data_IF_637485720144
#
_entry.id   IF_637485720144
#
_cell.length_a   1.000
_cell.length_b   1.000
_cell.length_c   1.000
_cell.angle_alpha   90.00
_cell.angle_beta   90.00
_cell.angle_gamma   90.00
#
_symmetry.space_group_name_H-M   'P 1'
#
loop_
_entity.id
_entity.type
_entity.pdbx_description
1 polymer ?
#
# COMPACT_ATOMS: atom_id res chain seq x y z
N UNK A 1 -10.77 -17.46 26.74
CA UNK A 1 -11.64 -16.60 27.67
C UNK A 1 -13.10 -15.88 27.20
N UNK A 2 -14.22 -16.38 27.84
CA UNK A 2 -15.24 -15.80 26.84
C UNK A 2 -15.42 -14.56 26.30
N UNK A 3 -16.29 -14.06 25.34
CA UNK A 3 -16.31 -13.36 24.56
C UNK A 3 -17.02 -12.14 25.74
N UNK A 4 -16.41 -10.96 25.38
CA UNK A 4 -17.07 -9.24 25.87
C UNK A 4 -18.59 -10.10 26.10
N UNK A 5 -19.29 -9.04 26.90
CA UNK A 5 -20.86 -8.36 26.94
C UNK A 5 -20.52 -7.30 26.29
N UNK A 6 -21.72 -6.58 25.38
CA UNK A 6 -21.43 -5.41 24.69
C UNK A 6 -21.12 -4.02 25.39
N UNK A 7 -21.52 -4.27 26.86
CA UNK A 7 -21.54 -3.15 27.83
C UNK A 7 -20.08 -3.07 28.24
N UNK A 8 -19.67 -4.65 28.54
CA UNK A 8 -18.35 -4.95 28.98
C UNK A 8 -16.77 -3.88 27.92
N UNK A 9 -17.51 -4.61 26.88
CA UNK A 9 -16.52 -3.59 25.60
C UNK A 9 -16.68 -1.94 25.55
N UNK A 10 -17.67 -1.27 26.56
CA UNK A 10 -17.71 0.40 26.54
C UNK A 10 -17.32 0.43 27.60
N UNK A 11 -17.10 -0.51 28.89
CA UNK A 11 -17.06 -0.21 29.91
C UNK A 11 -15.53 1.19 30.02
N UNK A 12 -16.22 2.32 31.22
CA UNK A 12 -14.88 3.03 31.03
C UNK A 12 -14.28 2.67 32.99
N UNK A 13 -13.33 2.86 32.56
CA UNK A 13 -12.63 2.83 34.53
C UNK A 13 -12.33 4.14 34.44
N UNK A 14 -13.14 4.60 35.26
CA UNK A 14 -13.15 5.99 35.99
C UNK A 14 -11.72 6.07 36.60
N UNK A 15 -11.02 5.11 37.60
CA UNK A 15 -9.82 5.11 37.91
C UNK A 15 -8.83 5.15 37.54
N UNK A 16 -9.30 5.27 36.51
CA UNK A 16 -7.42 4.98 35.24
C UNK A 16 -7.90 6.65 34.28
N UNK A 17 -8.97 6.62 33.75
CA UNK A 17 -9.27 7.62 32.81
C UNK A 17 -9.76 8.85 33.62
N UNK A 18 -10.15 9.27 34.82
CA UNK A 18 -10.07 10.57 35.61
C UNK A 18 -8.61 11.23 35.89
N UNK A 19 -7.45 10.35 35.63
CA UNK A 19 -6.32 10.37 35.94
C UNK A 19 -5.57 11.50 34.54
N UNK A 20 -6.20 10.91 33.57
CA UNK A 20 -5.64 11.71 32.27
C UNK A 20 -6.10 12.84 31.87
N UNK A 21 -5.31 13.96 30.56
CA UNK A 21 -5.72 14.75 30.34
C UNK A 21 -7.17 14.93 29.86
N UNK A 22 -7.39 13.87 29.31
CA UNK A 22 -9.13 13.79 28.43
C UNK A 22 -10.32 13.40 29.92
N UNK A 23 -9.53 13.04 30.65
CA UNK A 23 -10.90 12.44 31.80
C UNK A 23 -11.00 13.81 32.55
N UNK A 24 -10.17 14.99 32.66
CA UNK A 24 -10.44 15.93 33.49
C UNK A 24 -11.78 17.02 32.72
N UNK A 25 -11.62 16.65 31.41
CA UNK A 25 -13.08 17.28 31.08
C UNK A 25 -14.02 16.68 31.43
N UNK A 26 -15.68 17.15 31.00
CA UNK A 26 -16.62 16.87 31.45
C UNK A 26 -16.89 16.15 29.96
N UNK A 27 -17.83 14.69 30.88
CA UNK A 27 -17.84 13.60 29.47
C UNK A 27 -18.44 14.42 28.43
N UNK A 28 -19.41 15.13 28.68
CA UNK A 28 -20.64 16.00 27.60
C UNK A 28 -19.81 17.38 26.44
N UNK A 29 -18.83 17.25 27.07
CA UNK A 29 -17.68 18.58 25.96
C UNK A 29 -17.79 17.45 24.73
N UNK A 30 -16.71 15.93 25.27
CA UNK A 30 -16.48 15.12 23.99
C UNK A 30 -18.46 14.46 23.43
N UNK A 31 -19.09 14.08 24.19
CA UNK A 31 -19.93 13.29 24.13
C UNK A 31 -21.39 14.02 23.57
N UNK A 32 -21.72 14.76 23.94
CA UNK A 32 -23.05 15.71 23.89
C UNK A 32 -23.99 15.38 25.25
N UNK A 33 -24.73 15.50 25.13
CA UNK A 33 -25.82 14.87 25.88
C UNK A 33 -26.27 15.65 27.10
N UNK A 34 -26.98 15.36 28.13
CA UNK A 34 -27.02 16.82 29.49
C UNK A 34 -27.26 15.64 30.38
N UNK A 35 -26.40 17.09 31.18
CA UNK A 35 -25.90 16.70 32.52
C UNK A 35 -26.87 16.38 33.85
N UNK A 36 -27.58 14.68 33.67
CA UNK A 36 -28.58 14.61 34.26
C UNK A 36 -28.44 13.40 35.56
N UNK A 37 -29.11 13.19 36.24
CA UNK A 37 -29.49 11.99 36.90
C UNK A 37 -30.07 10.71 36.57
N UNK A 38 -31.08 11.13 35.79
CA UNK A 38 -31.57 9.89 35.32
C UNK A 38 -31.10 9.47 33.65
N UNK A 39 -30.69 8.05 33.34
CA UNK A 39 -30.21 7.76 32.40
C UNK A 39 -31.13 8.29 31.08
N UNK A 40 -32.54 8.84 30.91
CA UNK A 40 -33.42 8.98 29.71
C UNK A 40 -32.74 10.33 29.59
N UNK A 41 -32.66 11.23 30.29
CA UNK A 41 -32.52 12.63 30.09
C UNK A 41 -30.98 13.39 30.46
N UNK A 42 -30.10 11.96 30.36
CA UNK A 42 -28.64 12.43 30.46
C UNK A 42 -28.14 11.64 28.74
N UNK A 43 -28.85 10.47 28.24
CA UNK A 43 -28.69 10.13 26.70
C UNK A 43 -29.43 11.22 25.86
N UNK A 44 -30.23 11.98 26.11
CA UNK A 44 -30.52 13.00 25.11
C UNK A 44 -29.51 13.48 24.58
N UNK A 45 -29.96 13.64 23.28
CA UNK A 45 -28.82 14.02 22.09
C UNK A 45 -27.00 13.45 22.49
N UNK A 46 -26.94 12.67 23.14
CA UNK A 46 -25.55 11.98 23.46
C UNK A 46 -25.04 10.82 21.83
N UNK A 47 -23.95 11.71 21.84
CA UNK A 47 -22.99 11.47 20.32
C UNK A 47 -22.06 10.22 21.28
N UNK A 48 -22.74 8.94 20.47
CA UNK A 48 -21.92 7.78 21.42
C UNK A 48 -20.24 7.84 20.05
N UNK A 49 -20.23 7.75 19.60
CA UNK A 49 -18.81 8.53 18.48
C UNK A 49 -18.52 9.76 18.25
N UNK A 50 -17.81 10.71 19.17
CA UNK A 50 -17.41 12.01 18.66
C UNK A 50 -16.14 12.19 17.57
N UNK A 51 -15.27 10.84 17.80
CA UNK A 51 -14.55 10.61 16.84
C UNK A 51 -14.67 11.00 15.43
N UNK A 52 -16.34 10.79 14.84
CA UNK A 52 -16.66 10.40 13.93
C UNK A 52 -17.01 12.02 13.14
N UNK A 53 -16.82 13.12 14.34
CA UNK A 53 -17.39 14.75 13.19
C UNK A 53 -15.40 15.18 14.21
N UNK A 54 -14.19 14.90 13.87
CA UNK A 54 -13.19 15.18 14.74
C UNK A 54 -12.99 16.90 14.86
N UNK A 55 -13.27 17.48 13.84
CA UNK A 55 -12.79 19.05 13.85
C UNK A 55 -14.04 19.46 14.96
N UNK A 56 -15.64 19.24 15.33
CA UNK A 56 -16.35 19.65 16.42
C UNK A 56 -16.21 19.11 17.40
N UNK A 57 -15.52 18.05 17.79
CA UNK A 57 -15.34 17.64 18.93
C UNK A 57 -14.20 17.55 19.26
N UNK A 58 -12.60 17.44 18.64
CA UNK A 58 -11.08 16.88 18.72
C UNK A 58 -10.63 18.33 18.31
N UNK A 59 -11.04 19.10 17.29
CA UNK A 59 -10.48 20.40 16.86
C UNK A 59 -10.32 21.20 17.50
N UNK A 60 -10.28 22.32 17.19
CA UNK A 60 -10.64 23.74 17.73
C UNK A 60 -8.98 23.95 18.40
N UNK A 61 -8.51 24.77 19.50
CA UNK A 61 -7.50 24.62 20.26
C UNK A 61 -6.84 23.40 20.72
N UNK A 62 -7.57 22.18 20.81
CA UNK A 62 -6.84 21.50 21.09
C UNK A 62 -5.98 20.38 20.07
N UNK A 63 -7.04 20.08 19.24
CA UNK A 63 -6.20 19.00 18.35
C UNK A 63 -6.44 19.71 16.97
N UNK A 64 -6.61 20.89 16.57
CA UNK A 64 -7.14 21.37 15.17
C UNK A 64 -5.79 21.29 13.87
N UNK A 65 -4.49 21.33 14.58
CA UNK A 65 -3.44 20.74 13.68
C UNK A 65 -3.52 19.59 12.70
N UNK A 66 -4.20 18.50 13.54
CA UNK A 66 -4.17 17.34 13.23
C UNK A 66 -5.74 17.38 12.36
N UNK A 67 -6.75 17.61 13.23
CA UNK A 67 -8.29 17.48 12.54
C UNK A 67 -8.47 18.34 10.99
N UNK A 68 -7.32 19.03 11.26
CA UNK A 68 -7.88 20.27 9.76
C UNK A 68 -7.39 18.77 8.71
N UNK A 69 -6.25 18.43 8.57
CA UNK A 69 -5.67 17.37 7.43
C UNK A 69 -6.16 15.97 7.56
N UNK A 70 -6.12 15.03 8.39
CA UNK A 70 -6.85 14.24 8.80
C UNK A 70 -8.46 13.96 7.84
N UNK A 71 -9.13 14.99 8.37
CA UNK A 71 -10.55 15.06 7.00
C UNK A 71 -9.72 14.37 5.48
N UNK A 72 -8.71 14.77 4.93
CA UNK A 72 -8.17 14.78 3.57
C UNK A 72 -7.33 13.47 3.43
N UNK A 73 -6.68 13.01 4.67
CA UNK A 73 -6.01 11.77 4.28
C UNK A 73 -6.56 10.53 4.22
N UNK A 74 -5.74 9.35 3.09
CA UNK A 74 -6.40 8.15 2.76
C UNK A 74 -7.65 7.52 3.73
N UNK A 75 -6.67 7.57 5.01
CA UNK A 75 -7.66 6.74 6.24
C UNK A 75 -8.69 7.31 7.02
N UNK A 76 -9.47 8.75 6.55
CA UNK A 76 -10.56 9.25 6.40
C UNK A 76 -11.68 9.16 5.10
N UNK A 77 -10.87 9.84 4.67
CA UNK A 77 -11.74 9.91 2.82
C UNK A 77 -11.42 8.80 2.11
N UNK A 78 -10.86 7.83 2.27
CA UNK A 78 -11.30 6.88 1.96
C UNK A 78 -10.77 6.63 0.23
N UNK A 79 -10.24 7.79 -0.38
CA UNK A 79 -9.98 8.14 -1.48
C UNK A 79 -9.28 6.78 -2.51
N UNK A 80 -8.29 6.18 -2.05
CA UNK A 80 -7.83 4.89 -2.64
C UNK A 80 -8.25 4.43 -3.38
N UNK A 81 -9.78 3.87 -2.55
CA UNK A 81 -11.13 2.70 -3.38
C UNK A 81 -11.71 3.41 -4.10
N UNK A 82 -12.05 5.27 -3.57
CA UNK A 82 -13.10 5.91 -4.53
C UNK A 82 -11.91 5.89 -6.37
N UNK A 83 -11.14 6.40 -6.40
CA UNK A 83 -10.09 6.00 -7.67
C UNK A 83 -10.11 5.17 -8.03
N UNK A 84 -10.01 4.03 -7.69
CA UNK A 84 -10.09 3.01 -8.05
C UNK A 84 -11.48 2.14 -9.03
N UNK A 85 -12.39 2.77 -7.86
CA UNK A 85 -13.82 2.77 -8.38
C UNK A 85 -14.50 3.78 -9.94
N UNK A 86 -13.94 4.53 -9.17
CA UNK A 86 -14.19 5.60 -10.44
C UNK A 86 -13.87 5.08 -11.79
N UNK A 87 -12.51 4.66 -11.89
CA UNK A 87 -11.81 4.17 -12.72
C UNK A 87 -12.35 3.07 -13.94
N UNK A 88 -13.12 2.14 -13.09
CA UNK A 88 -14.12 0.83 -13.81
C UNK A 88 -15.26 0.99 -13.43
N UNK A 89 -15.71 1.90 -12.93
CA UNK A 89 -17.49 1.94 -12.79
C UNK A 89 -17.54 3.09 -14.31
N UNK A 90 -16.74 3.84 -14.51
CA UNK A 90 -16.51 4.57 -16.03
C UNK A 90 -17.51 5.93 -15.23
N UNK A 91 -18.24 6.02 -14.61
CA UNK A 91 -19.08 7.42 -13.30
C UNK A 91 -18.09 7.35 -12.86
N UNK A 92 -18.89 8.62 -11.63
CA UNK A 92 -18.30 9.33 -10.31
C UNK A 92 -19.41 8.46 -9.56
N UNK A 93 -19.23 7.45 -9.09
CA UNK A 93 -19.73 6.74 -7.88
C UNK A 93 -20.85 7.21 -7.12
N UNK A 94 -20.31 8.45 -6.51
CA UNK A 94 -21.18 9.14 -5.71
C UNK A 94 -23.00 9.69 -6.60
N UNK A 95 -22.71 9.58 -7.95
CA UNK A 95 -24.26 9.16 -8.66
C UNK A 95 -24.56 7.82 -9.18
N UNK A 96 -23.98 6.81 -8.75
CA UNK A 96 -24.48 5.32 -8.46
C UNK A 96 -24.84 4.64 -7.02
N UNK A 97 -25.85 4.55 -7.08
CA UNK A 97 -26.66 4.30 -5.39
C UNK A 97 -26.43 2.83 -5.41
N UNK A 98 -26.38 1.88 -6.03
CA UNK A 98 -25.47 0.17 -6.24
C UNK A 98 -24.37 0.27 -5.99
N UNK A 99 -23.30 1.55 -6.53
CA UNK A 99 -22.35 1.06 -5.88
C UNK A 99 -21.84 1.95 -4.66
N UNK A 100 -22.52 3.08 -4.07
CA UNK A 100 -22.77 3.29 -2.97
C UNK A 100 -23.61 2.20 -1.89
N UNK A 101 -24.00 2.06 -2.00
CA UNK A 101 -24.91 0.58 -1.21
C UNK A 101 -23.41 -0.26 -1.36
N UNK A 102 -22.74 -1.17 -2.37
CA UNK A 102 -21.80 -1.50 -2.05
C UNK A 102 -20.71 -1.51 -1.25
N UNK A 103 -20.17 -0.23 -1.50
CA UNK A 103 -18.85 0.31 -0.77
C UNK A 103 -19.51 0.32 0.74
N UNK A 104 -20.71 0.89 0.89
CA UNK A 104 -21.26 0.96 2.28
C UNK A 104 -20.78 -0.02 3.02
N UNK A 105 -21.52 -1.32 2.95
CA UNK A 105 -21.90 -2.37 2.95
C UNK A 105 -20.23 -3.36 3.47
N UNK A 106 -19.34 -3.05 2.14
CA UNK A 106 -18.10 -3.63 2.17
C UNK A 106 -16.85 -3.63 2.24
N UNK A 107 -16.73 -2.11 2.09
CA UNK A 107 -15.54 -1.24 1.83
C UNK A 107 -15.53 -0.38 2.88
N UNK A 108 -16.48 0.54 3.24
CA UNK A 108 -16.24 1.62 4.54
C UNK A 108 -15.99 0.67 5.35
N UNK A 109 -16.14 -0.32 5.95
CA UNK A 109 -15.84 -0.84 7.54
C UNK A 109 -14.48 -0.55 7.94
N UNK A 110 -13.88 -0.46 6.80
CA UNK A 110 -12.38 0.38 7.01
C UNK A 110 -11.73 1.66 7.08
N UNK A 111 -12.98 2.39 7.13
CA UNK A 111 -12.85 3.87 7.14
C UNK A 111 -12.69 3.82 8.55
N UNK A 112 -11.63 4.85 9.37
CA UNK A 112 -11.20 5.28 10.66
C UNK A 112 -11.79 6.14 11.01
N UNK A 113 -11.79 6.25 12.41
CA UNK A 113 -12.18 7.48 13.19
C UNK A 113 -10.92 7.26 14.00
N UNK A 114 -10.69 9.00 14.60
CA UNK A 114 -9.78 9.49 15.64
C UNK A 114 -9.69 8.03 17.17
N UNK A 115 -10.70 7.98 17.39
CA UNK A 115 -11.30 6.94 18.56
C UNK A 115 -10.74 5.47 17.97
N UNK A 116 -11.09 5.23 17.09
CA UNK A 116 -10.38 3.68 15.99
C UNK A 116 -9.28 3.41 16.23
N UNK A 117 -8.38 4.60 16.33
CA UNK A 117 -6.84 4.69 16.87
C UNK A 117 -6.85 4.45 18.20
N UNK A 118 -7.04 5.35 18.50
CA UNK A 118 -6.16 6.06 19.60
C UNK A 118 -7.38 5.66 21.34
N UNK A 119 -8.65 5.10 20.94
CA UNK A 119 -9.10 4.78 22.21
C UNK A 119 -9.93 3.12 21.87
N UNK A 120 -10.13 3.16 20.93
CA UNK A 120 -10.69 1.63 20.96
C UNK A 120 -10.36 1.26 19.49
N UNK A 121 -10.69 -0.26 19.52
CA UNK A 121 -10.48 -0.94 18.45
C UNK A 121 -11.62 -0.57 16.77
N UNK A 122 -11.56 -1.11 15.89
CA UNK A 122 -12.21 -1.33 15.00
C UNK A 122 -13.50 -1.93 15.52
N UNK A 123 -14.39 -1.61 14.77
CA UNK A 123 -15.85 -2.65 14.42
C UNK A 123 -15.56 -4.05 14.12
N UNK A 124 -15.21 -3.94 12.72
CA UNK A 124 -14.79 -5.04 11.86
C UNK A 124 -14.08 -6.10 12.81
N UNK A 125 -13.09 -5.66 14.06
CA UNK A 125 -12.54 -6.57 14.85
C UNK A 125 -13.43 -6.79 16.52
N UNK A 126 -14.50 -6.12 16.17
CA UNK A 126 -15.25 -6.72 17.12
C UNK A 126 -15.62 -5.49 18.10
N UNK A 127 -15.14 -4.03 18.19
CA UNK A 127 -15.02 -3.39 18.59
C UNK A 127 -14.32 -3.01 20.28
N UNK A 128 -14.56 -1.82 21.17
CA UNK A 128 -14.85 -2.00 22.25
C UNK A 128 -13.52 -0.95 22.45
N UNK A 129 -13.16 -0.34 23.62
CA UNK A 129 -12.05 0.27 24.06
C UNK A 129 -10.81 -0.60 24.14
N UNK A 130 -9.90 -0.11 24.19
CA UNK A 130 -8.09 -0.53 24.57
C UNK A 130 -8.10 -0.46 25.64
N UNK A 131 -8.21 -0.01 26.72
CA UNK A 131 -7.93 0.49 27.59
C UNK A 131 -8.95 1.15 28.81
N UNK A 132 -10.51 1.13 28.94
CA UNK A 132 -11.32 1.56 30.22
C UNK A 132 -11.29 3.35 29.35
N UNK A 133 -11.45 3.14 27.78
CA UNK A 133 -11.49 4.57 27.59
C UNK A 133 -9.97 5.97 27.35
N UNK A 134 -9.18 5.18 28.15
CA UNK A 134 -7.95 6.01 28.06
C UNK A 134 -7.47 6.17 26.48
N UNK A 135 -7.06 7.69 26.10
CA UNK A 135 -6.35 7.78 24.83
C UNK A 135 -4.76 7.37 24.62
N UNK A 136 -4.80 6.52 23.75
CA UNK A 136 -3.37 5.81 23.57
C UNK A 136 -2.23 6.83 21.96
N UNK A 137 -1.40 7.55 22.84
CA UNK A 137 -0.92 8.30 22.01
C UNK A 137 -0.34 7.74 20.77
N UNK A 138 -0.06 6.54 21.00
CA UNK A 138 0.46 5.54 19.77
C UNK A 138 -0.42 3.83 19.44
N UNK A 139 -1.30 3.93 18.91
CA UNK A 139 -1.85 2.94 18.25
C UNK A 139 -1.25 1.51 18.68
N UNK A 140 -2.10 0.88 19.41
CA UNK A 140 -1.79 -0.55 19.34
C UNK A 140 -1.71 -1.30 18.40
N UNK A 141 -0.61 -1.45 17.65
CA UNK A 141 -0.63 -2.42 16.50
C UNK A 141 -1.21 -3.43 15.99
N UNK A 142 -1.69 -4.38 17.25
CA UNK A 142 -2.19 -5.90 16.76
C UNK A 142 -3.95 -5.47 17.09
N UNK A 143 -4.05 -3.99 17.99
CA UNK A 143 -5.38 -4.05 17.71
C UNK A 143 -6.49 -3.14 17.01
N UNK A 144 -5.11 -2.04 16.58
CA UNK A 144 -5.81 -0.92 15.52
C UNK A 144 -5.04 -1.32 14.37
N UNK A 145 -3.63 -1.36 13.80
CA UNK A 145 -3.40 -1.30 12.38
C UNK A 145 -3.90 -2.50 11.57
N UNK A 146 -3.97 -3.69 12.11
CA UNK A 146 -3.78 -4.94 11.63
C UNK A 146 -5.51 -5.75 11.70
N UNK A 147 -6.23 -4.90 12.28
CA UNK A 147 -7.64 -5.13 12.07
C UNK A 147 -8.09 -4.32 10.59
N UNK A 148 -7.64 -3.68 10.01
CA UNK A 148 -7.86 -3.62 8.82
C UNK A 148 -6.38 -3.90 8.05
N UNK A 149 -5.75 -3.86 8.78
CA UNK A 149 -4.12 -4.16 7.51
C UNK A 149 -3.86 -5.99 7.82
N UNK A 150 -4.50 -6.69 8.50
CA UNK A 150 -4.42 -8.19 9.33
C UNK A 150 -3.97 -8.74 7.83
N UNK A 151 -4.72 -9.56 6.80
CA UNK A 151 -4.96 -10.07 5.84
C UNK A 151 -3.63 -10.25 5.07
N UNK A 152 -2.74 -9.34 4.71
CA UNK A 152 -1.76 -9.29 4.02
C UNK A 152 -0.52 -8.66 4.63
N UNK A 153 -0.29 -7.32 5.05
CA UNK A 153 0.31 -7.05 5.41
C UNK A 153 0.91 -6.80 7.19
N UNK A 154 0.32 -7.48 7.53
CA UNK A 154 0.05 -7.63 8.68
C UNK A 154 0.31 -9.03 9.10
N UNK A 155 0.46 -10.11 8.13
CA UNK A 155 0.74 -11.16 8.32
C UNK A 155 1.58 -11.38 7.60
N UNK A 156 2.37 -10.74 6.63
CA UNK A 156 3.71 -10.73 6.14
C UNK A 156 4.30 -10.24 7.07
N UNK A 157 3.97 -8.91 7.90
CA UNK A 157 5.10 -8.64 9.00
C UNK A 157 5.32 -8.75 10.11
N UNK A 158 4.33 -10.04 10.68
CA UNK A 158 3.99 -10.55 11.90
C UNK A 158 4.24 -11.96 11.82
N UNK A 159 4.76 -12.71 10.29
CA UNK A 159 5.22 -13.86 10.28
C UNK A 159 4.50 -14.84 10.12
N UNK A 160 2.84 -14.38 10.09
CA UNK A 160 2.10 -15.81 10.21
C UNK A 160 1.72 -16.14 9.12
N UNK A 161 2.37 -16.31 8.34
CA UNK A 161 2.06 -16.91 6.93
C UNK A 161 3.24 -18.15 7.29
N UNK A 162 2.38 -19.52 7.11
CA UNK A 162 3.18 -21.11 7.41
C UNK A 162 4.20 -21.13 6.28
N UNK A 163 5.61 -21.11 7.03
CA UNK A 163 7.01 -21.37 5.92
C UNK A 163 7.41 -20.28 5.78
N UNK A 164 6.86 -19.21 5.72
CA UNK A 164 7.15 -17.46 5.27
C UNK A 164 7.51 -17.19 6.51
N UNK A 165 8.74 -16.30 6.58
CA UNK A 165 9.63 -15.56 7.77
C UNK A 165 8.58 -13.87 7.83
N UNK A 166 8.69 -13.09 8.77
CA UNK A 166 7.78 -12.66 9.58
C UNK A 166 8.94 -11.22 9.45
N UNK A 167 8.88 -10.30 9.18
CA UNK A 167 9.91 -9.22 9.23
C UNK A 167 10.72 -8.86 10.00
N UNK A 168 11.96 -8.51 9.33
CA UNK A 168 13.42 -8.80 10.00
C UNK A 168 13.31 -7.66 11.46
N UNK A 169 12.54 -6.65 11.39
CA UNK A 169 12.58 -5.22 11.66
C UNK A 169 11.36 -5.79 12.61
N UNK A 170 10.99 -6.08 12.51
CA UNK A 170 9.71 -7.13 13.68
C UNK A 170 10.34 -7.97 14.70
N UNK A 171 10.92 -9.06 13.65
CA UNK A 171 11.29 -10.41 14.44
C UNK A 171 12.64 -10.13 15.26
N UNK A 172 13.69 -8.93 14.87
CA UNK A 172 14.83 -8.59 15.30
C UNK A 172 14.88 -7.82 16.00
N UNK A 173 14.14 -6.35 15.26
CA UNK A 173 14.22 -5.49 15.72
C UNK A 173 13.06 -4.68 16.46
N UNK A 174 12.15 -5.61 17.36
CA UNK A 174 10.82 -5.10 17.95
C UNK A 174 9.75 -4.04 17.37
N UNK A 175 10.57 -3.86 16.21
CA UNK A 175 9.20 -2.61 15.48
C UNK A 175 7.91 -2.81 15.60
N UNK A 176 7.29 -1.43 15.40
CA UNK A 176 5.69 -1.72 15.38
C UNK A 176 5.62 -1.03 14.14
N UNK A 177 4.62 -1.12 13.36
CA UNK A 177 4.18 -0.37 12.19
C UNK A 177 4.75 1.29 12.63
N UNK A 178 4.11 2.06 13.52
CA UNK A 178 4.40 3.68 13.79
C UNK A 178 6.18 3.73 13.47
N UNK A 179 7.31 2.51 13.63
CA UNK A 179 8.42 3.16 13.55
C UNK A 179 8.89 3.38 12.34
N UNK A 180 7.99 2.73 11.02
CA UNK A 180 8.16 3.52 10.00
C UNK A 180 6.99 4.39 9.10
N UNK A 181 6.17 3.86 9.78
CA UNK A 181 4.86 5.24 9.39
C UNK A 181 4.79 6.47 10.52
N UNK A 182 5.05 7.43 10.13
CA UNK A 182 4.43 8.43 10.68
C UNK A 182 3.33 8.87 10.82
N UNK A 183 3.02 9.87 11.96
CA UNK A 183 1.76 10.34 11.73
C UNK A 183 1.52 11.41 10.36
N UNK A 184 2.65 11.85 10.23
CA UNK A 184 2.28 13.08 8.46
C UNK A 184 1.85 11.94 8.20
N UNK A 185 2.28 10.81 7.72
CA UNK A 185 1.78 9.85 6.51
C UNK A 185 0.28 9.65 6.97
N UNK A 186 0.06 9.44 8.31
CA UNK A 186 -1.33 8.28 8.97
C UNK A 186 -2.42 9.72 9.01
N UNK A 187 -1.93 10.68 9.53
CA UNK A 187 -2.95 11.99 9.71
C UNK A 187 -3.19 13.09 7.96
N UNK A 188 -2.58 12.91 7.00
CA UNK A 188 -2.25 13.28 5.98
C UNK A 188 -1.79 14.67 6.47
N UNK A 189 -1.10 15.43 5.09
CA UNK A 189 -0.70 16.73 5.11
C UNK A 189 -1.63 17.77 4.15
N UNK A 190 -2.33 17.10 3.03
CA UNK A 190 -3.30 17.84 2.58
C UNK A 190 -4.43 18.88 3.62
N UNK A 191 -5.05 20.49 2.91
CA UNK A 191 -5.98 21.26 3.98
C UNK A 191 -7.03 21.35 3.07
N UNK A 192 -7.02 20.86 1.27
CA UNK A 192 -7.88 20.88 0.81
C UNK A 192 -8.34 19.43 -0.41
N UNK A 193 -8.89 19.17 -1.10
CA UNK A 193 -9.06 18.34 -1.69
C UNK A 193 -8.51 18.11 -2.89
N UNK A 194 -7.88 19.25 -3.55
CA UNK A 194 -6.84 19.65 -4.30
C UNK A 194 -5.11 18.96 -4.28
N UNK A 195 -4.85 19.08 -3.03
CA UNK A 195 -3.67 18.87 -2.58
C UNK A 195 -3.81 17.34 -1.98
N UNK A 196 -5.45 16.13 -1.73
CA UNK A 196 -5.47 15.50 -0.95
C UNK A 196 -5.30 14.08 -2.02
N UNK A 197 -4.39 13.24 -1.21
CA UNK A 197 -3.70 11.72 -1.98
C UNK A 197 -5.15 11.54 -2.52
N UNK A 198 -5.18 10.92 -4.36
CA UNK A 198 -6.02 10.17 -4.39
C UNK A 198 -5.89 8.69 -4.20
N UNK A 199 -4.97 8.36 -3.87
CA UNK A 199 -4.04 6.94 -3.97
C UNK A 199 -3.42 6.32 -3.19
N UNK A 200 -2.82 5.37 -2.60
CA UNK A 200 -1.58 5.03 -1.19
C UNK A 200 -0.15 5.13 -2.10
N UNK A 201 -0.20 5.43 -3.61
CA UNK A 201 1.58 6.01 -3.97
C UNK A 201 1.56 7.60 -4.58
N UNK A 202 0.38 8.24 -3.80
CA UNK A 202 0.33 9.73 -4.04
C UNK A 202 1.18 10.26 -3.14
N UNK A 203 1.56 9.65 -1.77
CA UNK A 203 1.85 9.90 -0.24
C UNK A 203 3.86 10.19 -1.01
N UNK A 204 4.03 12.12 -0.26
CA UNK A 204 5.36 12.15 0.04
C UNK A 204 5.96 11.53 1.42
N UNK A 205 5.25 11.35 2.60
CA UNK A 205 5.53 10.86 3.54
C UNK A 205 5.49 9.70 3.82
N UNK A 206 5.33 8.71 2.62
CA UNK A 206 5.75 6.86 2.71
C UNK A 206 6.99 7.12 3.12
N UNK A 207 7.06 5.76 4.34
CA UNK A 207 8.28 5.21 4.37
C UNK A 207 9.38 5.29 3.09
N UNK A 208 10.28 5.60 3.64
CA UNK A 208 11.88 4.88 2.55
C UNK A 208 12.72 4.01 3.38
N UNK A 209 13.30 3.30 2.86
CA UNK A 209 14.16 2.47 3.33
C UNK A 209 15.57 3.56 3.75
N UNK A 210 15.85 4.31 2.96
CA UNK A 210 17.14 4.82 3.05
C UNK A 210 17.38 5.96 4.18
N UNK A 211 16.16 6.15 4.65
CA UNK A 211 15.67 6.97 5.53
C UNK A 211 16.85 6.94 7.22
N UNK A 212 16.76 5.20 7.31
CA UNK A 212 17.69 4.70 8.02
C UNK A 212 18.35 4.26 7.82
N UNK A 213 18.64 3.37 6.41
CA UNK A 213 19.75 2.71 5.42
C UNK A 213 20.05 3.45 4.86
N UNK A 214 20.98 4.66 5.25
CA UNK A 214 21.56 5.33 4.56
C UNK A 214 23.01 4.79 3.60
N UNK A 215 23.34 4.29 3.83
CA UNK A 215 24.78 3.40 3.99
C UNK A 215 24.34 2.74 2.65
N UNK A 216 23.31 2.08 2.70
CA UNK A 216 22.46 1.79 1.24
C UNK A 216 21.97 1.66 -0.02
N UNK A 217 21.86 3.35 0.45
CA UNK A 217 21.69 4.35 -0.88
C UNK A 217 22.55 4.08 -2.14
N UNK A 218 21.84 4.54 -3.68
CA UNK A 218 22.92 4.47 -4.30
C UNK A 218 24.25 5.21 -3.83
N UNK A 219 25.70 4.45 -4.51
CA UNK A 219 26.59 5.07 -3.62
C UNK A 219 27.02 5.75 -2.71
N UNK A 220 26.11 5.02 -1.80
CA UNK A 220 26.23 5.06 0.22
C UNK A 220 27.03 3.96 0.15
N UNK A 221 27.67 3.08 0.03
CA UNK A 221 28.51 1.73 0.33
C UNK A 221 29.49 1.38 -0.86
N UNK A 222 30.35 0.13 -0.65
CA UNK A 222 31.06 -0.28 -1.69
C UNK A 222 30.14 -1.53 -2.28
N UNK A 223 28.79 -1.62 -1.79
CA UNK A 223 28.44 -3.35 -1.92
C UNK A 223 28.21 -3.31 -3.73
N UNK A 224 28.75 -3.84 -4.44
CA UNK A 224 28.65 -3.68 -6.13
C UNK A 224 27.52 -3.79 -6.56
N UNK A 225 26.25 -4.93 -5.81
CA UNK A 225 24.97 -4.54 -5.90
C UNK A 225 24.45 -3.51 -5.30
N UNK A 226 24.50 -2.74 -4.96
CA UNK A 226 23.55 -1.66 -4.30
C UNK A 226 24.23 -0.34 -5.80
N UNK A 227 25.67 -0.30 -5.80
CA UNK A 227 25.61 0.61 -6.96
C UNK A 227 25.36 0.14 -8.19
N UNK A 228 24.90 -1.32 -8.66
CA UNK A 228 24.58 -1.34 -10.43
C UNK A 228 22.79 -1.14 -10.14
N UNK A 229 22.56 -1.74 -8.91
CA UNK A 229 20.62 -2.09 -9.02
C UNK A 229 19.93 -1.00 -7.99
N UNK A 230 20.51 -0.56 -7.36
CA UNK A 230 20.09 1.07 -5.82
C UNK A 230 19.82 1.88 -6.78
N UNK A 231 19.58 2.41 -8.20
CA UNK A 231 18.85 2.89 -8.81
C UNK A 231 17.47 3.12 -9.19
N UNK A 232 17.48 1.38 -9.61
CA UNK A 232 16.92 0.73 -10.68
C UNK A 232 15.58 0.08 -9.81
N UNK A 233 16.22 -1.27 -8.93
CA UNK A 233 15.36 -2.03 -8.53
C UNK A 233 15.07 -1.35 -6.87
N UNK A 234 13.69 -1.33 -6.49
CA UNK A 234 13.35 -1.52 -5.35
C UNK A 234 13.93 -1.71 -4.78
N UNK A 235 14.19 -1.29 -3.25
CA UNK A 235 14.83 -2.40 -2.07
C UNK A 235 14.28 -3.92 -2.12
N UNK A 236 12.98 -3.79 -1.90
CA UNK A 236 12.00 -5.10 -1.69
C UNK A 236 11.94 -6.27 -2.96
N UNK A 237 13.06 -5.54 -4.11
CA UNK A 237 12.71 -6.79 -5.10
C UNK A 237 14.14 -7.64 -4.54
N UNK A 238 14.73 -6.96 -3.82
CA UNK A 238 16.77 -8.02 -2.86
C UNK A 238 16.28 -8.63 -1.72
N UNK A 239 15.10 -7.48 -1.06
CA UNK A 239 15.11 -7.34 0.43
C UNK A 239 13.70 -8.26 1.09
N UNK A 240 12.67 -8.65 -0.16
CA UNK A 240 11.83 -9.23 0.33
C UNK A 240 11.37 -10.81 -0.10
N UNK A 241 10.51 -11.61 0.40
CA UNK A 241 10.58 -13.12 0.47
C UNK A 241 8.71 -13.09 -0.23
N UNK A 242 8.40 -14.16 -0.86
CA UNK A 242 7.43 -14.51 -0.66
C UNK A 242 6.10 -13.60 -0.25
N UNK A 243 4.88 -13.27 -0.97
CA UNK A 243 4.09 -12.66 -0.19
C UNK A 243 3.04 -13.07 -0.86
N UNK A 244 1.57 -12.26 -0.78
CA UNK A 244 0.27 -12.72 -0.76
C UNK A 244 -0.08 -11.46 -1.96
N UNK A 245 -0.70 -12.96 -3.28
CA UNK A 245 -1.56 -12.04 -4.31
C UNK A 245 -2.46 -12.27 -4.07
N UNK A 246 -3.50 -11.30 -4.53
CA UNK A 246 -5.16 -11.22 -4.27
C UNK A 246 -5.65 -12.67 -5.89
N UNK A 247 -6.49 -13.29 -5.82
CA UNK A 247 -6.79 -13.82 -6.66
C UNK A 247 -8.26 -13.74 -7.55
N UNK A 248 -8.98 -13.31 -6.47
CA UNK A 248 -10.50 -13.15 -6.83
C UNK A 248 -11.25 -12.05 -5.68
N UNK A 249 -11.67 -10.82 -6.17
CA UNK A 249 -12.53 -10.01 -4.76
C UNK A 249 -14.01 -9.81 -5.06
N UNK A 250 -15.26 -10.75 -4.89
CA UNK A 250 -16.44 -10.91 -4.99
C UNK A 250 -17.61 -10.68 -3.86
N UNK A 251 -18.87 -10.22 -4.04
CA UNK A 251 -19.46 -10.71 -2.98
C UNK A 251 -20.36 -11.44 -3.43
N UNK A 252 -20.22 -12.65 -2.11
CA UNK A 252 -20.94 -13.69 -2.07
C UNK A 252 -22.39 -13.59 -1.14
N UNK A 253 -23.18 -14.32 -1.75
CA UNK A 253 -24.28 -14.57 -0.73
C UNK A 253 -24.41 -15.73 -0.04
N UNK A 254 -24.70 -15.54 1.51
CA UNK A 254 -24.87 -16.75 2.55
C UNK A 254 -25.86 -17.54 2.25
N UNK A 255 -25.80 -18.74 2.06
CA UNK A 255 -27.15 -20.11 1.60
C UNK A 255 -27.99 -19.88 3.40
N UNK A 256 -27.69 -19.46 4.19
CA UNK A 256 -28.20 -19.60 5.40
C UNK A 256 -29.04 -18.50 5.91
N UNK A 257 -28.62 -17.01 5.39
CA UNK A 257 -29.16 -15.79 5.62
C UNK A 257 -29.88 -15.00 4.52
N UNK A 258 -29.55 -15.56 3.76
CA UNK A 258 -29.46 -14.86 2.33
C UNK A 258 -28.98 -13.26 2.10
N UNK A 259 -27.90 -12.93 3.27
CA UNK A 259 -27.26 -11.89 3.14
C UNK A 259 -26.08 -11.41 2.35
N UNK A 260 -25.81 -10.48 1.71
CA UNK A 260 -23.78 -10.59 1.15
C UNK A 260 -22.77 -10.57 1.85
N UNK A 261 -22.00 -10.95 1.74
CA UNK A 261 -20.78 -10.64 2.36
C UNK A 261 -19.56 -10.91 1.39
N UNK A 262 -18.28 -10.14 1.65
CA UNK A 262 -17.70 -9.82 0.82
C UNK A 262 -16.41 -11.30 0.71
N UNK A 263 -15.89 -11.77 0.29
CA UNK A 263 -15.10 -12.58 -0.43
C UNK A 263 -14.25 -12.46 -1.08
N UNK A 264 -12.95 -12.94 -0.47
CA UNK A 264 -11.27 -12.33 -1.12
C UNK A 264 -10.87 -13.56 -1.02
N UNK A 265 -10.41 -14.40 -2.53
CA UNK A 265 -9.53 -15.23 -2.63
C UNK A 265 -8.00 -14.97 -2.64
N UNK A 266 -6.79 -15.42 -1.69
CA UNK A 266 -5.95 -15.03 -2.05
C UNK A 266 -4.59 -16.57 -2.05
N UNK A 267 -3.89 -15.92 -3.35
CA UNK A 267 -2.70 -17.26 -2.79
C UNK A 267 -1.09 -16.34 -2.78
N UNK A 268 -0.16 -17.49 -2.45
CA UNK A 268 1.31 -17.21 -2.25
C UNK A 268 1.56 -17.77 -3.42
N UNK A 269 1.95 -16.37 -4.30
CA UNK A 269 2.26 -16.63 -5.72
C UNK A 269 3.67 -16.46 -5.89
N UNK A 270 4.76 -16.75 -6.61
CA UNK A 270 5.37 -16.28 -7.07
C UNK A 270 6.21 -15.23 -7.11
N UNK A 271 7.38 -14.86 -6.71
CA UNK A 271 7.43 -12.83 -6.67
C UNK A 271 8.30 -12.94 -8.02
N UNK A 272 7.40 -11.91 -8.59
CA UNK A 272 7.16 -11.47 -9.61
C UNK A 272 7.87 -9.85 -9.47
N UNK A 273 8.63 -9.77 -10.39
CA UNK A 273 9.23 -7.89 -10.98
C UNK A 273 8.66 -7.60 -12.21
N UNK A 274 7.95 -6.11 -12.07
CA UNK A 274 7.77 -5.93 -13.08
C UNK A 274 8.46 -4.34 -13.14
N UNK A 275 7.54 -3.92 -14.28
CA UNK A 275 8.32 -2.37 -14.25
C UNK A 275 7.21 -1.76 -13.47
N UNK A 276 7.76 -0.71 -13.25
CA UNK A 276 6.77 -0.02 -12.29
C UNK A 276 6.42 1.11 -13.20
N UNK A 277 4.68 1.25 -12.90
CA UNK A 277 3.31 1.78 -14.01
C UNK A 277 3.37 3.22 -13.57
N UNK A 278 4.12 3.64 -11.99
CA UNK A 278 3.73 4.84 -11.47
C UNK A 278 4.78 5.54 -10.84
N UNK A 279 5.80 5.35 -12.22
CA UNK A 279 7.00 5.30 -11.49
C UNK A 279 7.18 7.24 -11.04
N UNK A 280 7.64 7.78 -10.46
CA UNK A 280 7.92 9.46 -9.98
C UNK A 280 8.79 9.55 -9.36
N UNK A 281 9.25 11.28 -9.14
CA UNK A 281 10.31 11.34 -7.95
C UNK A 281 10.34 10.79 -6.75
N UNK A 282 9.12 10.48 -6.63
CA UNK A 282 8.93 9.71 -5.28
C UNK A 282 9.24 7.86 -4.99
N UNK A 283 8.52 7.45 -6.42
CA UNK A 283 8.66 6.13 -6.27
C UNK A 283 9.87 6.08 -7.70
N UNK A 284 11.27 6.27 -8.08
CA UNK A 284 11.82 6.77 -8.82
C UNK A 284 12.39 5.08 -9.53
N UNK A 285 12.14 4.38 -8.77
CA UNK A 285 12.63 2.71 -9.54
C UNK A 285 12.20 2.19 -10.95
N UNK A 286 12.46 2.19 -11.38
CA UNK A 286 12.39 1.35 -12.69
C UNK A 286 11.38 0.10 -13.05
N UNK A 287 12.29 -0.87 -11.88
CA UNK A 287 11.67 -2.16 -11.56
C UNK A 287 11.33 -2.50 -9.75
N UNK A 288 10.79 -3.75 -9.75
CA UNK A 288 9.40 -3.05 -8.52
C UNK A 288 8.70 -4.60 -8.52
N UNK A 289 8.69 -4.96 -6.81
CA UNK A 289 7.64 -5.78 -6.88
C UNK A 289 6.20 -6.13 -7.70
N UNK A 290 6.04 -6.90 -8.64
CA UNK A 290 4.24 -7.00 -8.78
C UNK A 290 3.32 -7.83 -7.86
N UNK A 291 2.48 -7.38 -7.81
CA UNK A 291 1.61 -8.49 -7.02
C UNK A 291 0.00 -8.33 -7.99
N UNK A 292 -0.35 -9.91 -7.91
CA UNK A 292 -1.67 -9.98 -8.89
C UNK A 292 -2.93 -9.38 -7.80
N UNK A 293 -3.68 -8.49 -8.62
CA UNK A 293 -4.93 -8.20 -8.39
C UNK A 293 -5.90 -7.77 -8.98
N UNK A 294 -6.75 -9.03 -9.41
CA UNK A 294 -7.62 -9.09 -10.76
C UNK A 294 -8.64 -8.01 -10.15
N UNK A 295 -9.55 -8.02 -10.97
CA UNK A 295 -11.05 -7.05 -10.81
C UNK A 295 -11.99 -8.04 -11.95
N UNK A 296 -12.50 -8.90 -11.39
CA UNK A 296 -13.73 -9.58 -11.99
C UNK A 296 -15.11 -8.78 -12.38
N UNK A 297 -15.30 -8.57 -13.56
CA UNK A 297 -16.63 -7.32 -13.68
C UNK A 297 -17.97 -7.59 -13.22
N UNK A 298 -18.34 -8.75 -12.60
CA UNK A 298 -19.24 -9.62 -11.91
C UNK A 298 -19.12 -9.23 -10.62
N UNK A 299 -17.93 -9.25 -9.68
CA UNK A 299 -17.33 -8.77 -8.71
C UNK A 299 -18.48 -8.71 -7.69
N UNK A 300 -19.59 -7.60 -8.23
CA UNK A 300 -20.75 -7.14 -7.51
C UNK A 300 -21.88 -6.78 -8.07
N UNK A 301 -22.23 -8.19 -8.67
CA UNK A 301 -23.43 -8.89 -9.32
C UNK A 301 -24.57 -8.33 -8.43
N UNK A 302 -24.54 -9.15 -7.18
CA UNK A 302 -25.63 -9.27 -6.53
C UNK A 302 -26.16 -7.13 -6.16
N UNK A 303 -25.75 -6.27 -6.61
CA UNK A 303 -25.82 -5.18 -6.14
C UNK A 303 -26.59 -4.28 -7.41
N UNK A 304 -26.23 -5.34 -8.65
CA UNK A 304 -26.56 -4.62 -10.29
C UNK A 304 -26.28 -5.05 -10.91
N UNK A 305 -26.75 -5.30 -12.17
CA UNK A 305 -25.98 -6.20 -13.59
C UNK A 305 -25.16 -4.74 -14.00
N UNK A 306 -23.59 -5.04 -14.56
CA UNK A 306 -22.83 -4.60 -15.36
C UNK A 306 -22.48 -2.95 -14.81
N UNK A 307 -21.85 -3.25 -13.04
CA UNK A 307 -21.20 -1.80 -12.10
C UNK A 307 -20.01 -1.73 -12.79
N UNK A 308 -19.22 -2.83 -13.14
CA UNK A 308 -18.10 -2.55 -13.61
C UNK A 308 -17.82 -2.70 -15.05
N UNK A 309 -18.12 -2.05 -16.02
CA UNK A 309 -18.15 -1.84 -17.40
C UNK A 309 -16.59 -1.60 -18.05
N UNK A 310 -15.68 -0.99 -17.16
CA UNK A 310 -14.23 -0.53 -17.33
C UNK A 310 -13.47 -1.68 -16.66
N UNK A 311 -13.56 -2.95 -15.96
CA UNK A 311 -13.32 -3.30 -15.18
C UNK A 311 -11.43 -3.39 -15.59
N UNK A 312 -11.22 -3.52 -16.46
CA UNK A 312 -9.84 -3.66 -17.09
C UNK A 312 -9.04 -2.09 -17.14
N UNK A 313 -10.00 -1.01 -16.99
CA UNK A 313 -8.94 0.49 -16.87
C UNK A 313 -8.01 0.46 -15.96
N UNK A 314 -7.90 -0.60 -15.52
CA UNK A 314 -6.61 -0.46 -14.58
C UNK A 314 -5.49 -1.73 -14.80
N UNK A 315 -4.39 -1.99 -14.53
CA UNK A 315 -3.36 -2.74 -14.09
C UNK A 315 -3.77 -4.10 -13.47
N UNK A 316 -4.15 -5.36 -13.69
CA UNK A 316 -4.06 -6.06 -12.87
C UNK A 316 -3.02 -6.70 -11.86
N UNK A 317 -1.95 -6.43 -12.62
CA UNK A 317 -0.65 -6.13 -11.85
C UNK A 317 -0.35 -5.07 -11.03
N UNK A 318 -0.03 -4.83 -10.19
CA UNK A 318 0.05 -3.65 -8.99
C UNK A 318 1.55 -3.52 -8.36
N UNK A 319 2.18 -2.35 -8.68
CA UNK A 319 2.96 -2.45 -7.53
C UNK A 319 2.90 -2.75 -6.14
N UNK A 320 3.63 -3.25 -5.73
CA UNK A 320 3.63 -4.02 -4.37
C UNK A 320 5.01 -3.57 -3.69
N UNK A 321 4.40 -3.15 -2.00
CA UNK A 321 5.36 -3.50 -0.85
C UNK A 321 5.29 -4.74 0.12
N UNK A 322 6.29 -5.54 -0.30
CA UNK A 322 5.81 -6.35 0.93
C UNK A 322 6.37 -6.11 2.16
N UNK A 323 6.13 -6.88 3.04
CA UNK A 323 6.44 -6.36 4.59
C UNK A 323 7.19 -7.37 5.36
N UNK A 324 7.25 -8.50 4.76
CA UNK A 324 8.25 -9.50 5.11
C UNK A 324 9.64 -9.63 4.74
N UNK A 325 10.23 -8.01 4.94
CA UNK A 325 11.42 -8.04 4.40
C UNK A 325 13.01 -9.10 5.65
N UNK A 326 14.05 -9.71 4.42
CA UNK A 326 14.76 -10.41 4.91
C UNK A 326 16.33 -9.88 4.43
N UNK A 327 17.07 -9.63 4.91
CA UNK A 327 18.69 -9.36 4.99
C UNK A 327 19.41 -10.41 3.46
N UNK A 328 19.02 -11.51 4.05
CA UNK A 328 18.90 -12.98 2.58
C UNK A 328 17.95 -13.15 1.98
N UNK A 329 17.58 -13.23 0.97
CA UNK A 329 16.69 -13.70 -0.06
C UNK A 329 17.02 -14.96 -1.11
N UNK A 330 16.15 -15.75 -1.71
CA UNK A 330 16.77 -16.13 -3.05
C UNK A 330 17.38 -15.18 -4.12
N UNK A 331 16.41 -13.89 -4.09
CA UNK A 331 16.54 -13.53 -5.79
C UNK A 331 18.17 -12.59 -5.24
N UNK A 332 18.86 -12.61 -4.10
CA UNK A 332 20.40 -11.46 -3.28
C UNK A 332 20.88 -12.83 -3.42
N UNK A 333 20.74 -14.01 -3.66
CA UNK A 333 22.18 -15.08 -3.30
C UNK A 333 23.16 -15.33 -4.30
N UNK A 334 22.69 -15.07 -5.54
CA UNK A 334 23.21 -15.12 -6.91
C UNK A 334 23.06 -14.01 -7.84
N UNK A 335 24.06 -13.97 -8.85
CA UNK A 335 23.73 -13.52 -10.10
C UNK A 335 22.87 -13.88 -11.04
N UNK A 336 22.76 -15.30 -10.72
CA UNK A 336 22.00 -15.78 -12.19
C UNK A 336 20.34 -16.26 -11.22
N UNK A 337 20.16 -15.48 -9.98
CA UNK A 337 18.72 -15.97 -9.18
C UNK A 337 17.88 -14.97 -10.26
N UNK A 338 18.65 -14.17 -10.87
CA UNK A 338 18.24 -12.69 -11.91
C UNK A 338 18.31 -13.20 -13.23
N UNK A 339 19.61 -13.33 -13.62
CA UNK A 339 19.75 -13.28 -14.56
C UNK A 339 20.30 -14.72 -15.71
N UNK A 340 19.92 -15.80 -14.68
CA UNK A 340 20.16 -17.41 -15.56
C UNK A 340 19.17 -17.20 -16.96
N UNK A 341 19.24 -17.86 -17.85
CA UNK A 341 18.20 -18.13 -19.18
C UNK A 341 16.87 -18.52 -18.85
N UNK A 342 16.77 -19.17 -18.24
CA UNK A 342 15.59 -19.82 -17.08
C UNK A 342 15.03 -19.59 -16.52
N UNK A 343 15.71 -18.59 -15.64
CA UNK A 343 14.87 -17.62 -14.58
C UNK A 343 13.67 -17.35 -14.80
N UNK A 344 12.69 -17.60 -13.85
CA UNK A 344 10.91 -17.15 -14.11
C UNK A 344 10.21 -15.62 -12.95
N UNK A 345 11.37 -14.72 -12.49
CA UNK A 345 11.39 -14.02 -11.57
C UNK A 345 10.86 -12.62 -12.21
N UNK A 346 10.92 -12.52 -13.40
CA UNK A 346 10.35 -11.43 -14.16
C UNK A 346 8.97 -11.38 -14.57
N UNK A 347 8.01 -10.76 -14.02
CA UNK A 347 6.38 -10.76 -15.53
C UNK A 347 6.47 -10.46 -16.56
N UNK A 348 7.38 -11.47 -17.11
CA UNK A 348 6.91 -11.17 -18.86
C UNK A 348 5.42 -11.64 -19.22
N UNK A 349 5.34 -10.92 -20.65
CA UNK A 349 3.84 -11.69 -21.45
C UNK A 349 3.16 -12.64 -21.56
N UNK A 350 4.17 -13.80 -21.31
CA UNK A 350 3.94 -15.48 -21.15
C UNK A 350 3.24 -15.62 -20.41
N UNK A 351 3.13 -14.94 -18.75
CA UNK A 351 2.82 -14.89 -17.74
C UNK A 351 1.64 -14.36 -16.99
N UNK A 352 1.19 -13.26 -17.68
CA UNK A 352 0.40 -12.73 -17.86
C UNK A 352 -1.21 -13.35 -18.49
N UNK A 353 -2.06 -13.27 -18.52
CA UNK A 353 -3.56 -13.63 -19.15
C UNK A 353 -4.24 -12.90 -20.01
N UNK A 354 -3.90 -13.80 -21.35
CA UNK A 354 -4.46 -13.24 -22.69
C UNK A 354 -5.55 -12.25 -22.42
N UNK A 355 -6.43 -12.28 -21.95
CA UNK A 355 -7.66 -10.71 -21.45
C UNK A 355 -6.52 -9.75 -20.44
N UNK A 356 -5.63 -10.06 -19.69
CA UNK A 356 -5.34 -8.92 -19.07
C UNK A 356 -4.00 -8.42 -19.82
N UNK A 357 -3.29 -8.42 -20.88
CA UNK A 357 -2.63 -8.10 -21.44
C UNK A 357 -2.33 -6.32 -21.48
N UNK A 358 -3.61 -6.42 -22.68
CA UNK A 358 -3.58 -4.72 -22.70
C UNK A 358 -3.82 -4.06 -21.13
N UNK A 359 -4.34 -4.18 -20.28
CA UNK A 359 -4.35 -3.79 -18.97
C UNK A 359 -2.93 -3.81 -18.46
N UNK A 360 -2.07 -4.45 -18.55
CA UNK A 360 -0.84 -4.79 -17.96
C UNK A 360 0.55 -4.01 -19.01
N UNK A 361 0.23 -3.61 -20.05
CA UNK A 361 1.41 -3.84 -21.07
C UNK A 361 2.89 -2.63 -20.80
N UNK A 362 2.29 -1.67 -19.63
CA UNK A 362 3.06 -0.99 -18.78
C UNK A 362 3.78 -1.52 -17.40
N UNK A 363 3.43 -3.13 -17.17
CA UNK A 363 3.95 -3.65 -16.37
C UNK A 363 4.54 -4.33 -16.42
N UNK A 364 4.18 -5.13 -17.54
CA UNK A 364 5.28 -6.30 -18.10
C UNK A 364 7.37 -6.14 -18.58
N UNK A 365 7.64 -6.34 -18.22
CA UNK A 365 9.00 -6.89 -18.60
C UNK A 365 9.39 -7.39 -20.28
N UNK A 366 9.98 -6.46 -21.03
CA UNK A 366 10.36 -7.61 -22.53
C UNK A 366 10.55 -8.99 -22.85
N UNK A 367 12.10 -9.05 -21.48
CA UNK A 367 12.53 -9.81 -21.47
C UNK A 367 13.57 -10.12 -19.82
N UNK A 368 13.82 -11.39 -19.55
CA UNK A 368 14.75 -11.01 -18.75
C UNK A 368 16.40 -10.47 -18.54
N UNK A 369 16.72 -10.18 -17.61
CA UNK A 369 18.28 -9.23 -18.48
C UNK A 369 19.34 -10.49 -18.67
N UNK A 370 20.45 -10.52 -19.38
CA UNK A 370 21.48 -11.41 -20.00
C UNK A 370 22.37 -11.18 -18.50
N UNK A 371 23.45 -12.40 -18.23
CA UNK A 371 24.16 -12.34 -17.31
C UNK A 371 25.49 -11.74 -18.05
N UNK A 372 25.69 -10.42 -17.49
CA UNK A 372 27.03 -9.78 -17.53
C UNK A 372 28.21 -9.51 -16.71
N UNK A 373 28.98 -9.43 -17.02
CA UNK A 373 30.41 -9.42 -16.30
C UNK A 373 30.60 -8.09 -15.58
N UNK A 374 30.57 -8.38 -13.93
CA UNK A 374 30.38 -7.01 -13.38
C UNK A 374 31.51 -6.03 -13.74
N UNK A 375 32.12 -6.07 -13.86
CA UNK A 375 33.97 -5.36 -14.34
C UNK A 375 33.22 -4.47 -15.67
N UNK A 376 32.47 -5.02 -16.52
CA UNK A 376 32.41 -4.37 -17.69
C UNK A 376 30.78 -3.66 -17.58
N UNK A 377 30.11 -3.59 -16.53
CA UNK A 377 28.86 -3.12 -15.71
C UNK A 377 29.54 -1.96 -14.89
N UNK A 378 30.53 -2.20 -14.48
CA UNK A 378 31.00 -0.62 -13.18
C UNK A 378 31.78 0.07 -14.37
N UNK A 379 31.93 -0.42 -15.48
CA UNK A 379 32.96 0.98 -16.60
C UNK A 379 32.31 1.30 -17.75
N UNK A 380 31.04 0.46 -17.72
CA UNK A 380 30.19 1.16 -18.68
C UNK A 380 29.83 2.71 -18.64
N UNK A 381 30.40 3.55 -19.84
CA UNK A 381 30.44 4.73 -20.07
C UNK A 381 28.45 5.49 -19.60
N UNK A 382 28.11 6.38 -19.43
CA UNK A 382 27.07 6.88 -19.00
C UNK A 382 26.91 7.74 -20.18
N UNK A 383 25.32 7.33 -20.08
CA UNK A 383 24.55 7.67 -21.56
C UNK A 383 25.04 9.28 -21.35
N UNK A 384 25.34 9.91 -23.04
CA UNK A 384 25.46 11.35 -23.11
C UNK A 384 24.38 12.24 -22.43
N UNK A 385 24.41 13.68 -21.68
CA UNK A 385 23.47 14.60 -21.54
C UNK A 385 22.95 14.57 -22.35
N UNK A 386 22.53 14.71 -23.92
CA UNK A 386 21.78 15.04 -25.10
C UNK A 386 20.93 13.96 -24.63
N UNK A 387 21.06 12.83 -23.79
CA UNK A 387 20.00 11.87 -23.92
C UNK A 387 19.21 12.15 -22.68
N UNK A 388 18.83 12.73 -21.83
CA UNK A 388 18.16 12.94 -20.72
C UNK A 388 17.15 13.63 -20.99
N UNK A 389 16.77 13.55 -22.48
CA UNK A 389 15.02 14.12 -22.59
C UNK A 389 14.54 12.90 -23.22
N UNK A 390 15.34 11.54 -23.56
CA UNK A 390 15.04 10.59 -24.15
C UNK A 390 14.26 9.98 -22.74
N UNK A 391 12.91 9.24 -23.05
CA UNK A 391 12.53 8.25 -22.06
C UNK A 391 12.66 7.19 -22.57
N UNK A 392 13.31 6.21 -21.72
CA UNK A 392 14.22 4.76 -21.78
C UNK A 392 13.16 3.68 -22.47
N UNK A 393 13.09 3.05 -23.65
CA UNK A 393 12.61 2.28 -24.08
C UNK A 393 12.75 2.46 -25.90
N UNK A 394 13.90 2.89 -26.84
CA UNK A 394 13.94 3.35 -27.93
C UNK A 394 15.30 3.24 -27.78
N UNK A 395 16.29 2.70 -27.00
CA UNK A 395 17.60 2.90 -27.36
C UNK A 395 18.19 2.44 -28.60
N UNK A 396 17.39 0.96 -29.17
CA UNK A 396 17.77 -0.17 -30.15
C UNK A 396 17.36 0.40 -31.47
N UNK A 397 16.23 1.44 -30.99
CA UNK A 397 15.82 2.58 -32.68
C UNK A 397 16.87 3.25 -33.27
N UNK A 398 17.67 3.49 -32.42
CA UNK A 398 18.81 4.34 -33.15
C UNK A 398 20.15 4.10 -33.22
N UNK A 399 20.82 3.09 -32.26
CA UNK A 399 21.66 2.65 -31.84
C UNK A 399 21.91 1.14 -32.76
N UNK A 400 21.19 0.53 -32.88
CA UNK A 400 21.05 -0.94 -33.97
C UNK A 400 21.48 -0.08 -35.58
N UNK A 401 20.81 1.17 -35.79
CA UNK A 401 21.08 1.69 -37.09
C UNK A 401 21.95 2.77 -37.79
N UNK A 402 22.15 3.26 -36.54
CA UNK A 402 23.13 4.48 -36.61
C UNK A 402 22.16 5.66 -37.02
N UNK A 403 20.75 5.76 -36.61
CA UNK A 403 20.19 7.38 -36.96
C UNK A 403 20.53 8.08 -36.11
N UNK A 404 20.69 9.52 -36.28
CA UNK A 404 21.25 10.67 -36.14
C UNK A 404 22.58 10.31 -35.55
N UNK A 405 23.24 9.80 -36.35
CA UNK A 405 24.39 10.07 -35.95
C UNK A 405 24.75 8.90 -34.70
N UNK A 406 24.09 7.81 -34.05
CA UNK A 406 24.13 7.24 -32.66
C UNK A 406 25.29 6.42 -33.21
N UNK A 407 25.99 6.46 -32.29
CA UNK A 407 27.25 5.32 -32.26
C UNK A 407 26.31 3.39 -32.29
N UNK A 408 26.34 3.08 -33.60
CA UNK A 408 26.21 1.35 -33.45
C UNK A 408 26.54 0.98 -32.74
N UNK A 409 25.92 0.19 -31.63
CA UNK A 409 25.94 -0.70 -30.42
C UNK A 409 27.04 -1.74 -31.15
N UNK A 410 27.80 -2.39 -30.26
CA UNK A 410 29.17 -3.26 -30.60
C UNK A 410 28.38 -5.01 -31.00
N UNK A 411 28.82 -5.61 -31.13
CA UNK A 411 28.59 -6.85 -31.19
C UNK A 411 28.07 -7.75 -30.34
N UNK A 412 28.88 -7.46 -29.45
CA UNK A 412 28.26 -8.09 -27.75
C UNK A 412 27.20 -7.50 -27.34
N UNK A 413 26.70 -6.62 -27.70
CA UNK A 413 25.44 -5.94 -27.42
C UNK A 413 24.05 -6.60 -27.99
N UNK A 414 24.27 -7.34 -29.20
CA UNK A 414 23.46 -7.84 -29.81
C UNK A 414 22.44 -8.97 -29.10
N UNK A 415 22.38 -9.29 -27.95
CA UNK A 415 21.81 -9.98 -26.77
C UNK A 415 20.68 -9.33 -25.88
N UNK A 416 21.01 -7.93 -26.11
CA UNK A 416 20.11 -6.75 -25.17
C UNK A 416 19.07 -6.33 -25.70
N UNK A 417 18.18 -6.05 -25.04
CA UNK A 417 16.95 -5.07 -25.46
C UNK A 417 17.21 -3.58 -24.70
N UNK A 418 15.92 -3.18 -25.31
CA UNK A 418 16.40 -1.41 -25.03
C UNK A 418 15.71 -1.60 -23.19
N UNK A 419 15.03 -2.41 -22.55
CA UNK A 419 14.81 -2.68 -21.10
C UNK A 419 16.23 -2.67 -20.08
N UNK A 420 17.14 -3.76 -21.12
CA UNK A 420 18.56 -3.89 -20.99
C UNK A 420 19.75 -2.63 -20.99
N UNK A 421 19.53 -1.76 -21.68
CA UNK A 421 20.38 -0.56 -21.51
C UNK A 421 20.87 -0.04 -20.52
N UNK A 422 20.28 0.54 -19.62
CA UNK A 422 20.21 0.96 -18.68
C UNK A 422 20.27 0.52 -17.50
N UNK A 423 20.29 -1.12 -17.80
CA UNK A 423 21.10 -2.12 -16.97
C UNK A 423 22.47 -1.29 -16.77
N UNK A 424 23.24 -1.23 -18.12
CA UNK A 424 24.89 -0.97 -17.43
C UNK A 424 24.75 0.61 -17.98
N UNK A 425 24.09 1.11 -18.69
CA UNK A 425 24.37 2.86 -19.69
C UNK A 425 23.83 3.70 -18.28
N UNK A 426 23.97 4.24 -17.03
CA UNK A 426 23.80 5.53 -16.11
C UNK A 426 23.03 6.20 -17.28
N UNK A 427 22.15 6.93 -16.87
CA UNK A 427 21.63 8.39 -17.39
C UNK A 427 22.48 9.57 -16.98
N UNK A 428 22.54 10.27 -17.55
CA UNK A 428 23.78 11.70 -17.54
C UNK A 428 22.63 12.27 -16.51
N UNK A 429 23.19 13.15 -15.36
CA UNK A 429 21.94 14.07 -14.57
C UNK A 429 22.59 15.42 -14.99
#
# INVERSE_FOLDING_TARGET
>A
MAPLEPWEKALVDAGTFLETTHGKMACTECHAGTAAADKETAHTGLVASPSSEPEKYCGGDCHGDVTSTYEFALHNSQQGYWTALNARTGEIPENHPAVEEMFGNHCATCHTTCGECHVSQPKNVGGGLFTGHVFEKTPPMTRSCTACHGSRVGNEFLGKNEGIPGDVHFREGRMSCVKCHAGAELHGTATDMETAEANRYDGMEAPKCVDCHATAAPGGDDNPMHQVHGEKLSCQVCHSVTYTSCDNCHVAVSETSGNPFFETDATYHTFFIGRNPIQSDERPYAFVPVRHVPADPNAYEFYGENLLPNFDALPTWVYSTPHNIQKNTPQNESCESCHAEDVSIFLTADKVKPEELAANASVIVEANPPLVDLEKVLSAPNTPAAHAEFVSNSCTACHTTGIRNAPISPEDHAVYKDDNCLGCHKMAK
#
